data_IF_353360376356
#
_entry.id   IF_353360376356
#
_cell.length_a   1.000
_cell.length_b   1.000
_cell.length_c   1.000
_cell.angle_alpha   90.00
_cell.angle_beta   90.00
_cell.angle_gamma   90.00
#
_symmetry.space_group_name_H-M   'P 1'
#
loop_
_entity.id
_entity.type
_entity.pdbx_description
1 polymer ?
#
# COMPACT_ATOMS: atom_id res chain seq x y z
N UNK A 1 11.17 -30.05 -14.03
CA UNK A 1 10.00 -29.16 -13.48
C UNK A 1 9.90 -29.69 -12.21
N UNK A 2 10.07 -28.78 -11.45
CA UNK A 2 9.73 -28.84 -9.73
C UNK A 2 8.76 -28.43 -9.37
N UNK A 3 7.47 -29.38 -9.03
CA UNK A 3 6.37 -28.89 -8.49
C UNK A 3 5.96 -28.62 -6.93
N UNK A 4 5.91 -27.06 -6.40
CA UNK A 4 5.76 -27.04 -4.99
C UNK A 4 4.68 -26.70 -4.65
N UNK A 5 4.11 -27.04 -3.78
CA UNK A 5 2.71 -26.83 -3.38
C UNK A 5 3.08 -24.91 -2.88
N UNK A 6 1.85 -23.93 -3.21
CA UNK A 6 2.01 -22.23 -2.64
C UNK A 6 2.42 -22.54 -1.15
N UNK A 7 2.90 -22.09 -0.40
CA UNK A 7 2.53 -21.53 1.20
C UNK A 7 1.37 -20.58 1.39
N UNK A 8 0.98 -21.29 2.43
CA UNK A 8 -0.56 -20.14 2.98
C UNK A 8 -0.67 -19.05 2.72
N UNK A 9 0.62 -18.27 2.66
CA UNK A 9 0.26 -16.68 2.52
C UNK A 9 0.32 -16.28 0.94
N UNK A 10 1.68 -17.17 -0.16
CA UNK A 10 0.75 -17.12 -1.58
C UNK A 10 -0.33 -17.62 -2.00
N UNK A 11 -0.82 -18.57 -0.95
CA UNK A 11 -2.39 -18.85 -1.64
C UNK A 11 -3.37 -17.79 -1.32
N UNK A 12 -3.22 -17.24 -0.16
CA UNK A 12 -4.26 -16.11 0.19
C UNK A 12 -3.94 -14.89 -0.38
N UNK A 13 -2.57 -14.40 -1.11
CA UNK A 13 -3.04 -13.42 -2.13
C UNK A 13 -3.30 -14.10 -3.37
N UNK A 14 -3.19 -14.97 -3.46
CA UNK A 14 -3.64 -15.60 -5.14
C UNK A 14 -4.87 -15.44 -5.07
N UNK A 15 -5.60 -16.27 -3.99
CA UNK A 15 -7.02 -16.09 -4.11
C UNK A 15 -7.73 -14.63 -3.79
N UNK A 16 -7.04 -13.52 -3.12
CA UNK A 16 -7.58 -12.61 -3.20
C UNK A 16 -7.10 -12.03 -4.46
N UNK A 17 -6.59 -12.00 -5.08
CA UNK A 17 -5.86 -11.43 -6.35
C UNK A 17 -6.83 -11.37 -7.58
N UNK A 18 -7.41 -13.02 -7.23
CA UNK A 18 -7.96 -13.86 -8.47
C UNK A 18 -9.50 -13.43 -8.17
N UNK A 19 -10.34 -13.00 -6.80
CA UNK A 19 -11.24 -12.79 -6.36
C UNK A 19 -11.55 -11.08 -6.79
N UNK A 20 -10.36 -10.09 -6.67
CA UNK A 20 -10.44 -8.50 -7.54
C UNK A 20 -10.64 -8.93 -8.86
N UNK A 21 -9.81 -9.80 -9.83
CA UNK A 21 -9.91 -9.53 -10.93
C UNK A 21 -11.19 -9.65 -11.29
N UNK A 22 -12.07 -10.69 -10.80
CA UNK A 22 -13.44 -10.74 -11.10
C UNK A 22 -14.49 -10.14 -11.18
N UNK A 23 -14.17 -8.75 -9.61
CA UNK A 23 -15.14 -8.20 -9.62
C UNK A 23 -15.07 -6.51 -10.11
N UNK A 24 -13.41 -5.92 -10.51
CA UNK A 24 -13.05 -4.93 -10.79
C UNK A 24 -12.52 -5.17 -12.24
N UNK A 25 -12.87 -4.19 -13.21
CA UNK A 25 -12.43 -3.46 -14.66
C UNK A 25 -11.08 -2.68 -14.38
N UNK A 26 -10.08 -3.28 -14.33
CA UNK A 26 -8.56 -2.05 -14.20
C UNK A 26 -7.74 -1.90 -15.30
N UNK A 27 -7.80 -0.42 -15.26
CA UNK A 27 -7.31 -0.22 -16.65
C UNK A 27 -6.04 0.12 -16.05
N UNK A 28 -4.76 0.16 -16.97
CA UNK A 28 -3.10 0.12 -16.60
C UNK A 28 -2.53 1.28 -17.02
N UNK A 29 -2.55 2.20 -16.48
CA UNK A 29 -1.32 3.18 -17.26
C UNK A 29 0.36 3.03 -16.67
N UNK A 30 1.57 3.18 -17.76
CA UNK A 30 2.78 2.67 -17.14
C UNK A 30 3.03 4.41 -17.57
N UNK A 31 3.75 5.53 -16.67
CA UNK A 31 4.44 6.41 -16.74
C UNK A 31 5.88 6.63 -16.31
N UNK A 32 6.96 7.17 -17.21
CA UNK A 32 8.27 7.04 -16.78
C UNK A 32 8.54 8.77 -16.44
N UNK A 33 8.84 8.99 -15.54
CA UNK A 33 9.28 9.93 -14.31
C UNK A 33 10.92 10.27 -13.62
N UNK A 34 11.57 11.35 -14.41
CA UNK A 34 13.07 11.37 -13.75
C UNK A 34 13.01 11.98 -11.93
N UNK A 35 13.60 11.07 -11.31
CA UNK A 35 13.40 11.40 -10.05
C UNK A 35 15.01 11.93 -9.34
N UNK A 36 15.56 11.92 -10.17
CA UNK A 36 16.97 12.29 -9.67
C UNK A 36 16.95 13.53 -8.48
N UNK A 37 16.51 14.57 -8.95
CA UNK A 37 16.06 15.67 -7.68
C UNK A 37 15.51 15.22 -6.37
N UNK A 38 14.51 14.80 -6.82
CA UNK A 38 13.61 14.35 -5.65
C UNK A 38 14.73 13.23 -4.71
N UNK A 39 15.28 12.05 -5.56
CA UNK A 39 16.45 11.23 -4.70
C UNK A 39 17.50 11.87 -4.23
N UNK A 40 17.58 12.91 -5.07
CA UNK A 40 19.14 14.04 -4.07
C UNK A 40 18.52 14.97 -2.76
N UNK A 41 17.21 15.87 -3.05
CA UNK A 41 16.74 16.16 -1.81
C UNK A 41 16.37 14.94 -0.61
N UNK A 42 15.84 13.69 -1.44
CA UNK A 42 15.93 12.69 0.39
C UNK A 42 17.05 11.98 0.82
N UNK A 43 18.58 12.12 -0.01
CA UNK A 43 19.67 11.74 0.83
C UNK A 43 20.33 12.77 1.67
N UNK A 44 19.86 14.15 1.31
CA UNK A 44 19.85 15.37 1.75
C UNK A 44 19.52 15.25 3.23
N UNK A 45 18.01 15.24 3.12
CA UNK A 45 17.15 15.30 4.70
C UNK A 45 17.16 14.19 5.11
N UNK A 46 18.16 12.59 4.56
CA UNK A 46 18.40 12.20 5.55
C UNK A 46 19.68 12.43 6.67
N UNK A 47 20.91 13.01 5.67
CA UNK A 47 21.53 13.97 6.50
C UNK A 47 21.32 14.18 7.34
N UNK A 48 20.14 15.02 7.19
CA UNK A 48 20.00 16.27 8.45
C UNK A 48 19.13 15.25 9.48
N UNK A 49 19.15 13.79 9.87
CA UNK A 49 18.62 13.11 10.37
C UNK A 49 17.05 13.29 9.99
N UNK A 50 16.61 13.48 9.03
CA UNK A 50 15.22 13.36 8.91
C UNK A 50 14.90 11.57 8.78
N UNK A 51 13.72 10.98 8.55
CA UNK A 51 13.63 10.15 8.43
C UNK A 51 11.90 9.68 7.69
N UNK A 52 12.83 9.73 6.58
CA UNK A 52 11.69 9.39 5.20
C UNK A 52 12.29 8.58 4.11
N UNK A 53 11.11 8.12 3.17
CA UNK A 53 11.74 7.12 2.38
C UNK A 53 10.63 7.11 0.71
N UNK A 54 11.89 7.00 -0.72
CA UNK A 54 10.53 7.27 -1.67
C UNK A 54 9.13 6.71 -1.38
N UNK A 55 8.69 5.49 -0.89
CA UNK A 55 7.35 4.99 -0.28
C UNK A 55 6.57 5.98 0.61
N UNK A 56 7.49 6.74 1.19
CA UNK A 56 6.49 7.21 2.27
C UNK A 56 6.26 8.52 1.56
N UNK A 57 6.90 8.79 0.69
CA UNK A 57 6.65 9.97 -0.27
C UNK A 57 5.49 10.01 -1.28
N UNK A 58 5.57 8.89 -1.97
CA UNK A 58 4.80 8.19 -3.04
C UNK A 58 2.72 8.41 -1.94
N UNK A 59 3.41 7.52 -0.78
CA UNK A 59 1.85 7.40 -0.27
C UNK A 59 1.50 8.63 0.39
N UNK A 60 2.15 9.94 0.83
CA UNK A 60 1.83 11.10 1.15
C UNK A 60 1.09 12.15 -0.42
N UNK A 61 2.11 11.89 -1.06
CA UNK A 61 1.66 12.22 -2.59
C UNK A 61 0.05 11.92 -3.47
N UNK A 62 0.13 10.26 -3.06
CA UNK A 62 -1.08 9.63 -3.51
C UNK A 62 -2.73 10.36 -2.86
N UNK A 63 -1.88 10.30 -1.32
CA UNK A 63 -2.94 10.77 -0.44
C UNK A 63 -3.85 12.40 -1.06
N UNK A 64 -2.46 13.40 -0.95
CA UNK A 64 -3.04 14.57 -1.37
C UNK A 64 -3.61 14.41 -2.99
N UNK A 65 -3.55 13.64 -3.55
CA UNK A 65 -4.11 13.59 -5.33
C UNK A 65 -5.39 13.22 -4.70
N UNK A 66 -5.92 12.33 -3.91
CA UNK A 66 -7.25 11.86 -3.60
C UNK A 66 -7.70 12.63 -2.90
N UNK A 67 -7.21 13.33 -2.07
CA UNK A 67 -7.88 14.67 -1.19
C UNK A 67 -8.11 15.89 -2.49
N UNK A 68 -7.11 16.52 -3.53
CA UNK A 68 -7.74 16.86 -4.41
C UNK A 68 -8.75 16.59 -5.45
N UNK A 69 -8.89 15.09 -5.68
CA UNK A 69 -9.60 14.70 -6.44
C UNK A 69 -10.63 13.78 -5.85
N UNK A 70 -11.50 14.01 -5.11
CA UNK A 70 -12.58 13.29 -4.50
C UNK A 70 -13.21 12.04 -4.94
N UNK A 71 -13.45 12.00 -6.92
CA UNK A 71 -13.81 11.70 -7.45
C UNK A 71 -12.73 9.80 -7.37
N UNK A 72 -11.92 10.02 -7.64
CA UNK A 72 -10.41 9.13 -7.36
C UNK A 72 -10.75 8.09 -6.17
N UNK A 73 -11.69 8.60 -5.46
CA UNK A 73 -11.61 7.76 -4.22
C UNK A 73 -13.41 7.20 -4.19
N UNK A 74 -14.20 6.66 -5.32
CA UNK A 74 -15.32 6.22 -5.54
C UNK A 74 -15.15 4.83 -5.88
N UNK A 75 -15.90 3.98 -5.32
CA UNK A 75 -16.04 2.61 -6.09
C UNK A 75 -17.36 2.54 -6.15
N UNK A 76 -17.76 1.37 -7.51
CA UNK A 76 -18.67 0.97 -7.89
C UNK A 76 -19.26 -0.47 -7.56
N UNK A 77 -20.14 -0.39 -6.74
CA UNK A 77 -20.89 -1.58 -6.42
C UNK A 77 -21.65 -2.37 -7.17
N UNK A 78 -21.94 -3.33 -7.61
CA UNK A 78 -23.11 -4.00 -8.35
C UNK A 78 -23.74 -4.97 -7.33
N UNK A 79 -24.68 -4.31 -7.62
CA UNK A 79 -25.98 -5.37 -6.59
C UNK A 79 -26.75 -5.72 -7.70
N UNK A 80 -27.72 -7.06 -6.91
CA UNK A 80 -28.18 -8.03 -8.07
C UNK A 80 -29.53 -6.86 -8.78
N UNK A 81 -30.01 -5.50 -7.95
CA UNK A 81 -31.13 -4.99 -8.88
C UNK A 81 -30.53 -3.72 -9.05
N UNK A 82 -29.58 -3.11 -8.25
CA UNK A 82 -28.66 -1.96 -8.09
C UNK A 82 -28.01 -1.33 -8.10
N UNK A 83 -27.15 -0.76 -9.18
CA UNK A 83 -25.78 -0.18 -9.75
C UNK A 83 -25.45 0.84 -8.69
N UNK A 84 -24.71 1.14 -7.46
CA UNK A 84 -24.50 1.97 -6.80
C UNK A 84 -23.30 2.49 -6.55
N UNK A 85 -22.67 3.56 -7.19
CA UNK A 85 -21.91 4.75 -6.92
C UNK A 85 -21.73 4.92 -4.87
N UNK A 86 -20.57 4.35 -4.42
CA UNK A 86 -20.13 5.20 -3.21
C UNK A 86 -18.96 5.90 -3.28
N UNK A 87 -18.89 7.26 -2.68
CA UNK A 87 -17.88 7.94 -2.28
C UNK A 87 -17.31 7.77 -0.99
N UNK A 88 -15.88 7.62 -1.33
CA UNK A 88 -15.10 7.17 0.31
C UNK A 88 -15.10 8.76 0.91
N UNK A 89 -15.50 8.35 2.04
CA UNK A 89 -14.94 10.03 3.07
C UNK A 89 -13.77 9.82 3.46
N UNK A 90 -13.16 8.70 4.08
CA UNK A 90 -11.79 8.05 4.16
C UNK A 90 -10.82 8.14 3.05
N UNK A 91 -9.35 8.70 3.14
CA UNK A 91 -8.30 8.59 2.24
C UNK A 91 -7.58 7.30 3.03
N UNK A 92 -7.30 5.98 2.08
CA UNK A 92 -6.42 5.45 2.68
C UNK A 92 -5.98 4.50 1.29
N UNK A 93 -4.26 4.28 1.45
CA UNK A 93 -3.38 3.88 0.86
C UNK A 93 -3.24 2.66 1.17
N UNK A 94 -2.80 1.23 0.76
CA UNK A 94 -2.72 -0.02 0.93
C UNK A 94 -1.42 -0.33 0.37
N UNK A 95 -0.14 -0.86 1.40
CA UNK A 95 0.96 -1.19 0.99
C UNK A 95 1.13 -2.48 0.92
N UNK A 96 1.90 -3.43 0.48
CA UNK A 96 2.16 -4.71 0.13
C UNK A 96 3.56 -4.64 0.88
N UNK A 97 3.68 -4.98 2.21
CA UNK A 97 4.88 -5.01 3.33
C UNK A 97 5.80 -6.57 2.73
N UNK A 98 6.75 -6.65 2.44
CA UNK A 98 7.86 -7.52 2.50
C UNK A 98 8.38 -7.92 3.49
N UNK A 99 9.18 -9.30 4.04
CA UNK A 99 9.58 -8.89 5.08
C UNK A 99 10.32 -11.09 5.46
N UNK A 100 10.88 -11.08 5.92
CA UNK A 100 11.39 -12.79 6.06
C UNK A 100 10.60 -12.75 7.38
N UNK A 101 10.19 -14.18 7.48
CA UNK A 101 9.72 -14.53 8.83
C UNK A 101 11.17 -15.42 9.90
N UNK A 102 10.73 -15.92 10.90
CA UNK A 102 12.12 -16.76 11.54
C UNK A 102 12.69 -17.84 11.25
N UNK A 103 11.83 -18.40 10.27
CA UNK A 103 12.02 -19.80 9.27
C UNK A 103 13.03 -19.15 8.01
N UNK A 104 13.06 -18.19 7.58
CA UNK A 104 13.43 -17.48 6.66
C UNK A 104 12.33 -17.46 5.21
N UNK A 105 11.33 -17.61 5.95
CA UNK A 105 10.37 -17.52 4.63
C UNK A 105 9.85 -16.06 4.14
N UNK A 106 9.57 -16.32 3.15
CA UNK A 106 8.87 -14.81 2.32
C UNK A 106 7.61 -14.58 3.14
N UNK A 107 7.16 -13.37 3.56
CA UNK A 107 6.20 -12.74 3.73
C UNK A 107 5.54 -11.83 3.41
N UNK A 108 4.67 -12.08 2.65
CA UNK A 108 3.89 -10.93 1.63
C UNK A 108 2.88 -10.33 2.84
N UNK A 109 2.37 -9.12 3.44
CA UNK A 109 0.95 -8.66 3.65
C UNK A 109 0.53 -7.82 3.35
N UNK A 110 -0.84 -7.00 2.99
CA UNK A 110 -1.05 -5.84 2.93
C UNK A 110 -1.33 -4.91 4.59
N UNK A 111 -0.87 -3.87 3.98
CA UNK A 111 -0.76 -2.86 5.44
C UNK A 111 -1.54 -1.60 5.20
N UNK A 112 -2.42 -1.36 5.83
CA UNK A 112 -2.81 0.28 5.25
C UNK A 112 -2.53 1.20 5.97
N UNK A 113 -2.08 2.64 5.33
CA UNK A 113 -1.58 3.54 5.97
C UNK A 113 -2.95 4.06 5.64
N UNK A 114 -3.48 4.90 7.08
CA UNK A 114 -5.00 5.70 7.24
C UNK A 114 -4.48 7.46 6.72
N UNK A 115 -5.77 7.83 6.28
CA UNK A 115 -5.39 9.42 6.43
C UNK A 115 -3.74 9.71 5.98
N UNK A 116 -2.94 9.76 4.91
CA UNK A 116 -1.82 9.88 4.65
C UNK A 116 -1.91 11.37 4.40
N UNK A 117 -2.89 12.33 3.59
CA UNK A 117 -2.71 13.32 3.46
C UNK A 117 -2.89 14.48 4.81
N UNK A 118 -3.32 14.20 5.67
CA UNK A 118 -2.95 14.46 7.17
C UNK A 118 -1.60 14.78 7.48
N UNK A 119 -0.96 13.57 7.52
CA UNK A 119 0.09 12.80 8.12
C UNK A 119 1.18 13.62 7.58
N UNK A 120 2.54 13.62 8.42
CA UNK A 120 3.46 13.65 7.92
C UNK A 120 4.91 12.94 7.77
N UNK A 121 5.59 13.21 6.36
CA UNK A 121 6.24 12.13 5.99
C UNK A 121 7.07 11.12 6.80
N UNK A 122 7.83 11.90 7.99
CA UNK A 122 7.96 10.89 9.33
C UNK A 122 7.08 10.34 9.92
N UNK A 123 5.69 10.52 10.20
CA UNK A 123 4.89 9.66 10.77
C UNK A 123 4.63 8.56 9.74
N UNK A 124 4.41 9.03 8.40
CA UNK A 124 4.27 7.70 7.49
C UNK A 124 5.40 6.74 7.42
N UNK A 125 6.49 7.55 7.66
CA UNK A 125 8.23 6.78 7.35
C UNK A 125 7.94 5.66 8.92
N UNK A 126 7.42 5.96 9.75
CA UNK A 126 7.58 5.56 11.01
C UNK A 126 6.79 4.27 10.92
N UNK A 127 5.56 4.62 10.73
CA UNK A 127 4.37 3.29 10.36
C UNK A 127 4.63 2.23 9.23
N UNK A 128 5.34 2.68 8.13
CA UNK A 128 5.92 1.41 7.52
C UNK A 128 7.06 0.80 7.85
N UNK A 129 8.09 1.28 8.79
CA UNK A 129 8.73 0.71 8.98
C UNK A 129 8.25 -0.23 10.64
N UNK A 130 7.58 0.19 11.41
CA UNK A 130 6.75 -0.87 12.25
C UNK A 130 6.27 -1.41 11.58
N UNK A 131 5.28 -1.53 10.57
CA UNK A 131 4.68 -2.85 9.76
C UNK A 131 6.55 -4.60 9.58
N UNK A 132 7.34 -3.53 9.23
CA UNK A 132 8.34 -4.11 8.65
C UNK A 132 9.41 -4.47 9.83
N UNK A 133 8.88 -4.33 10.95
CA UNK A 133 9.98 -4.74 12.17
C UNK A 133 9.15 -5.18 13.22
N UNK A 134 7.64 -5.08 13.74
CA UNK A 134 7.12 -5.71 14.59
C UNK A 134 6.73 -7.02 14.48
N UNK A 135 6.37 -7.47 15.58
CA UNK A 135 6.05 -8.96 15.94
C UNK A 135 4.39 -8.96 14.80
N UNK A 136 4.11 -9.95 14.15
CA UNK A 136 3.30 -10.45 13.19
C UNK A 136 1.59 -9.89 14.00
N UNK A 137 1.75 -10.62 15.33
CA UNK A 137 0.72 -10.38 16.18
C UNK A 137 0.67 -9.30 17.21
N UNK A 138 1.36 -8.39 16.45
CA UNK A 138 1.42 -6.85 16.97
C UNK A 138 0.65 -5.53 15.97
N UNK A 139 1.02 -6.32 14.90
CA UNK A 139 -0.01 -5.59 13.34
C UNK A 139 -1.58 -6.06 13.79
N UNK A 140 -2.30 -5.11 13.75
CA UNK A 140 -4.05 -5.30 13.98
C UNK A 140 -4.63 -5.73 12.46
N UNK A 141 -3.76 -5.61 11.33
CA UNK A 141 -4.46 -5.83 10.52
C UNK A 141 -4.01 -7.17 9.87
N UNK A 142 -3.75 -8.38 10.89
CA UNK A 142 -3.10 -9.72 10.73
C UNK A 142 -3.67 -10.51 11.52
N UNK A 143 -4.31 -9.86 13.00
CA UNK A 143 -4.58 -11.01 13.42
C UNK A 143 -6.03 -10.62 13.37
#
# INVERSE_FOLDING_TARGET
MKIEPLSNNRFFLYEHLTRAKRFHCSVSGVYQYDVTDLVGELERQKADGRKMSLVSVLVKATGMLMERHPRMNRHLFHGLFRKVEVDFETISCTLIVHRFGRGGEDILFPVIIERPHERTLDEIYAEIRHFKTAPLNEIPQIG
#
